data_IF_373494211283
#
_entry.id   IF_373494211283
#
_cell.length_a   1.000
_cell.length_b   1.000
_cell.length_c   1.000
_cell.angle_alpha   90.00
_cell.angle_beta   90.00
_cell.angle_gamma   90.00
#
_symmetry.space_group_name_H-M   'P 1'
#
loop_
_entity.id
_entity.type
_entity.pdbx_description
1 polymer ?
#
# COMPACT_ATOMS: atom_id res chain seq x y z
N UNK A 1 20.08 -10.97 -6.00
CA UNK A 1 19.88 -11.09 -4.62
C UNK A 1 18.63 -9.74 -4.64
N UNK A 2 19.16 -8.52 -5.29
CA UNK A 2 18.90 -7.23 -4.80
C UNK A 2 17.39 -7.37 -5.51
N UNK A 3 18.06 -7.66 -6.79
CA UNK A 3 16.10 -7.70 -7.48
C UNK A 3 15.04 -8.70 -7.20
N UNK A 4 15.63 -9.70 -6.43
CA UNK A 4 14.31 -9.93 -5.65
C UNK A 4 13.70 -9.45 -5.08
N UNK A 5 14.45 -8.79 -3.70
CA UNK A 5 14.13 -8.19 -3.04
C UNK A 5 13.21 -7.11 -3.70
N UNK A 6 13.45 -6.06 -4.98
CA UNK A 6 12.88 -5.32 -5.88
C UNK A 6 11.48 -6.11 -6.25
N UNK A 7 11.03 -7.15 -6.41
CA UNK A 7 9.96 -8.13 -6.98
C UNK A 7 9.57 -7.60 -5.41
N UNK A 8 9.80 -8.46 -4.40
CA UNK A 8 8.75 -8.43 -2.69
C UNK A 8 8.36 -7.06 -2.52
N UNK A 9 9.11 -5.73 -2.78
CA UNK A 9 8.41 -4.83 -2.88
C UNK A 9 7.38 -4.41 -3.03
N UNK A 10 7.32 -4.38 -5.02
CA UNK A 10 6.59 -4.50 -5.69
C UNK A 10 5.27 -5.09 -5.24
N UNK A 11 5.10 -6.57 -4.91
CA UNK A 11 4.52 -7.36 -4.37
C UNK A 11 3.58 -6.79 -3.13
N UNK A 12 4.70 -6.35 -2.69
CA UNK A 12 4.01 -5.63 -0.96
C UNK A 12 3.78 -4.59 -1.22
N UNK A 13 3.69 -3.11 -2.15
CA UNK A 13 3.45 -2.62 -2.81
C UNK A 13 1.72 -3.02 -3.10
N UNK A 14 1.26 -3.47 -4.00
CA UNK A 14 0.52 -3.53 -4.65
C UNK A 14 -0.72 -4.49 -4.03
N UNK A 15 -0.24 -5.08 -3.16
CA UNK A 15 -1.28 -6.00 -1.85
C UNK A 15 -1.50 -4.93 -1.03
N UNK A 16 -0.47 -4.03 -0.31
CA UNK A 16 -1.06 -2.65 0.62
C UNK A 16 -2.27 -2.04 -0.10
N UNK A 17 -1.65 -1.33 -0.99
CA UNK A 17 -2.59 -0.54 -1.59
C UNK A 17 -4.28 -1.02 -2.10
N UNK A 18 -3.85 -2.44 -2.63
CA UNK A 18 -5.40 -3.03 -3.01
C UNK A 18 -6.37 -3.48 -2.33
N UNK A 19 -5.35 -4.24 -1.05
CA UNK A 19 -6.04 -4.98 0.12
C UNK A 19 -6.81 -3.90 0.86
N UNK A 20 -6.44 -2.55 1.28
CA UNK A 20 -7.05 -1.43 1.95
C UNK A 20 -8.25 -0.88 1.07
N UNK A 21 -7.84 -0.33 0.02
CA UNK A 21 -9.00 -0.11 -1.18
C UNK A 21 -10.40 -0.40 -1.48
N UNK A 22 -10.00 -1.92 -1.36
CA UNK A 22 -11.76 -2.45 -1.33
C UNK A 22 -12.58 -2.84 -0.54
N UNK A 23 -11.49 -2.44 0.88
CA UNK A 23 -12.30 -2.26 1.81
C UNK A 23 -12.87 -0.91 2.84
N UNK A 24 -12.05 0.30 1.79
CA UNK A 24 -12.75 1.50 2.36
C UNK A 24 -14.16 1.71 1.97
N UNK A 25 -14.56 1.03 0.97
CA UNK A 25 -16.07 1.12 0.62
C UNK A 25 -17.14 0.88 2.53
N UNK A 26 -16.78 -0.31 2.77
CA UNK A 26 -17.39 -0.75 3.87
C UNK A 26 -17.04 0.00 5.18
N UNK A 27 -15.48 0.45 5.42
CA UNK A 27 -15.48 1.54 6.75
C UNK A 27 -16.10 2.64 6.10
N UNK A 28 -16.26 3.09 4.88
CA UNK A 28 -17.64 4.31 4.69
C UNK A 28 -18.59 4.11 5.28
N UNK A 29 -19.39 2.79 4.72
CA UNK A 29 -20.86 2.58 5.33
C UNK A 29 -21.23 2.93 6.56
N UNK A 30 -19.80 1.52 7.26
CA UNK A 30 -20.15 1.77 8.37
C UNK A 30 -19.84 3.21 9.52
N UNK A 31 -18.92 3.76 9.12
CA UNK A 31 -18.42 5.03 9.29
C UNK A 31 -19.60 6.49 9.91
N UNK A 32 -19.49 6.41 8.44
CA UNK A 32 -21.15 7.37 7.84
C UNK A 32 -22.84 7.42 7.81
N UNK A 33 -22.49 6.08 8.58
CA UNK A 33 -23.70 5.76 8.54
C UNK A 33 -24.73 5.44 6.67
N UNK A 34 -23.78 5.59 5.67
CA UNK A 34 -24.30 5.45 4.49
C UNK A 34 -25.23 4.08 3.43
N UNK A 35 -25.74 4.76 2.77
CA UNK A 35 -25.81 3.48 1.76
C UNK A 35 -24.86 2.65 1.70
N UNK A 36 -24.95 1.86 1.07
CA UNK A 36 -23.93 0.86 0.07
C UNK A 36 -23.56 1.25 -0.80
N UNK A 37 -24.34 2.07 -1.63
CA UNK A 37 -24.17 3.02 -2.80
C UNK A 37 -22.91 3.91 -2.49
N UNK A 38 -23.42 4.89 -1.62
CA UNK A 38 -22.98 5.97 -1.07
C UNK A 38 -21.26 5.64 -0.83
N UNK A 39 -21.52 4.34 0.00
CA UNK A 39 -19.75 3.44 0.49
C UNK A 39 -18.91 3.44 -0.50
N UNK A 40 -19.46 2.65 -1.64
CA UNK A 40 -19.04 2.58 -2.70
C UNK A 40 -18.34 3.41 -3.50
N UNK A 41 -18.92 4.98 -3.76
CA UNK A 41 -18.45 6.03 -4.21
C UNK A 41 -17.66 6.86 -3.47
N UNK A 42 -17.66 7.09 -1.94
CA UNK A 42 -16.89 7.99 -1.31
C UNK A 42 -16.05 7.12 -0.65
N UNK A 43 -15.86 5.92 -0.42
CA UNK A 43 -14.56 5.34 0.34
C UNK A 43 -13.46 4.98 -0.65
N UNK A 44 -13.54 4.20 -1.85
CA UNK A 44 -12.87 4.78 -2.86
C UNK A 44 -12.21 6.17 -3.66
N UNK A 45 -13.17 6.74 -3.67
CA UNK A 45 -12.82 8.25 -3.89
C UNK A 45 -12.09 8.67 -2.96
N UNK A 46 -12.30 8.63 -1.91
CA UNK A 46 -11.55 9.50 -0.47
C UNK A 46 -10.03 8.97 -0.65
N UNK A 47 -10.13 7.59 -0.52
CA UNK A 47 -8.90 7.15 -0.70
C UNK A 47 -7.87 7.37 -2.42
N UNK A 48 -8.63 7.38 -3.32
CA UNK A 48 -7.78 7.85 -4.45
C UNK A 48 -7.70 9.36 -4.71
N UNK A 49 -7.98 10.31 -3.80
CA UNK A 49 -7.84 11.14 -3.81
C UNK A 49 -6.92 11.97 -2.36
N UNK A 50 -6.90 10.73 -1.60
CA UNK A 50 -5.36 11.55 -1.45
C UNK A 50 -4.22 10.52 -1.54
N UNK A 51 -4.50 9.80 -2.35
CA UNK A 51 -3.20 9.02 -2.72
C UNK A 51 -2.85 10.21 -4.10
N UNK A 52 -3.89 10.70 -4.99
CA UNK A 52 -3.08 11.23 -6.03
C UNK A 52 -2.86 12.73 -5.38
N UNK A 53 -3.09 13.08 -3.63
CA UNK A 53 -2.75 13.93 -3.28
C UNK A 53 -0.93 13.92 -2.80
N UNK A 54 -0.90 12.87 -2.44
CA UNK A 54 0.52 12.58 -2.41
C UNK A 54 1.51 11.82 -3.21
N UNK A 55 1.37 11.71 -4.63
CA UNK A 55 1.66 11.64 -5.95
C UNK A 55 2.22 13.64 -6.16
N UNK A 56 1.00 14.43 -6.52
CA UNK A 56 1.37 15.66 -6.60
C UNK A 56 2.26 16.21 -5.73
N UNK A 57 2.36 16.01 -4.67
CA UNK A 57 3.69 16.67 -3.48
C UNK A 57 4.43 15.71 -3.65
N UNK A 58 4.66 14.26 -4.13
CA UNK A 58 5.96 13.78 -4.30
C UNK A 58 6.81 14.17 -5.81
N UNK A 59 5.59 14.67 -6.64
CA UNK A 59 6.16 15.50 -7.88
C UNK A 59 6.19 16.49 -7.77
N UNK A 60 6.15 17.59 -6.86
CA UNK A 60 6.70 18.90 -6.57
C UNK A 60 7.92 18.87 -5.79
N UNK A 61 8.07 17.96 -4.82
CA UNK A 61 8.99 18.54 -3.89
C UNK A 61 9.85 17.01 -4.07
N UNK A 62 9.85 15.93 -4.72
CA UNK A 62 10.74 15.06 -4.30
C UNK A 62 11.99 14.69 -4.88
N UNK A 63 12.17 15.82 -5.86
CA UNK A 63 14.02 16.37 -5.86
C UNK A 63 14.66 16.73 -4.57
N UNK A 64 13.82 17.27 -3.31
CA UNK A 64 14.70 17.58 -2.91
C UNK A 64 14.40 16.88 -1.54
N UNK A 65 13.79 15.66 -1.75
CA UNK A 65 13.65 14.58 -0.66
C UNK A 65 14.70 13.11 -0.92
N UNK A 66 15.25 12.64 -0.03
CA UNK A 66 15.64 11.28 -0.01
C UNK A 66 14.43 10.24 -0.56
N UNK A 67 14.75 9.94 -1.69
CA UNK A 67 13.43 8.56 -1.98
C UNK A 67 13.42 7.82 -0.84
N UNK A 68 14.52 7.57 -0.79
CA UNK A 68 14.22 5.79 0.12
C UNK A 68 13.96 6.18 1.71
N UNK A 69 14.41 7.27 2.24
CA UNK A 69 13.50 7.55 3.77
C UNK A 69 12.39 7.86 3.32
N UNK A 70 11.71 8.98 2.55
CA UNK A 70 10.36 9.34 1.81
C UNK A 70 9.41 7.65 1.93
N UNK A 71 9.72 6.84 1.08
CA UNK A 71 8.89 5.80 0.90
C UNK A 71 9.32 4.83 2.54
N UNK A 72 10.45 5.23 3.05
CA UNK A 72 10.54 4.34 4.51
C UNK A 72 9.24 4.86 5.43
N UNK A 73 9.40 6.07 5.27
CA UNK A 73 8.28 6.76 6.14
C UNK A 73 6.80 6.61 5.58
N UNK A 74 6.34 6.74 4.49
CA UNK A 74 5.38 5.80 3.49
C UNK A 74 5.00 4.72 4.36
N UNK A 75 5.81 4.06 4.15
CA UNK A 75 5.63 2.05 4.59
C UNK A 75 5.59 2.21 6.32
N UNK A 76 6.11 3.32 6.74
CA UNK A 76 5.66 3.22 8.58
C UNK A 76 4.32 3.78 8.69
N UNK A 77 3.88 4.93 7.93
CA UNK A 77 2.42 5.03 8.04
C UNK A 77 1.62 4.19 7.47
N UNK A 78 1.60 3.49 6.43
CA UNK A 78 0.94 2.41 6.17
C UNK A 78 0.75 1.24 7.08
N UNK A 79 1.77 0.72 7.71
CA UNK A 79 1.86 0.01 8.92
C UNK A 79 0.49 0.75 10.09
N UNK A 80 0.87 1.88 10.12
CA UNK A 80 0.04 2.87 11.20
C UNK A 80 -1.69 2.26 10.95
N UNK A 81 -1.52 2.90 9.56
CA UNK A 81 -3.13 2.56 8.49
C UNK A 81 -3.82 1.88 8.81
N UNK A 82 -2.87 0.30 8.53
CA UNK A 82 -3.34 -0.82 9.00
C UNK A 82 -3.50 -1.48 10.34
N UNK A 83 -3.08 -0.61 11.31
CA UNK A 83 -3.02 -0.99 12.69
C UNK A 83 -4.63 0.08 13.22
N UNK A 84 -4.92 1.04 12.32
CA UNK A 84 -5.81 1.46 12.95
C UNK A 84 -7.41 0.87 11.82
N UNK A 85 -7.08 0.52 11.35
CA UNK A 85 -8.27 -0.12 10.22
C UNK A 85 -8.42 -1.49 11.04
N UNK A 86 -7.29 -2.22 11.67
CA UNK A 86 -7.58 -3.62 12.05
C UNK A 86 -7.88 -4.00 14.00
N UNK A 87 -7.45 -2.70 14.62
CA UNK A 87 -7.31 -3.33 16.23
C UNK A 87 -8.15 -2.15 16.83
N UNK A 88 -9.09 -1.06 15.93
CA UNK A 88 -9.90 -0.18 16.80
C UNK A 88 -10.97 -0.60 16.21
N UNK A 89 -12.10 -1.06 17.36
CA UNK A 89 -13.72 -0.90 16.57
C UNK A 89 -14.40 0.19 15.86
N UNK A 90 -14.07 1.52 15.98
CA UNK A 90 -14.54 2.43 15.48
C UNK A 90 -14.62 2.87 14.05
N UNK A 91 -15.94 2.44 13.35
CA UNK A 91 -15.66 2.44 12.05
C UNK A 91 -14.90 3.75 11.28
N UNK A 92 -15.30 4.96 12.82
CA UNK A 92 -14.54 6.63 11.96
C UNK A 92 -12.77 6.50 11.94
N UNK A 93 -12.26 5.29 12.50
CA UNK A 93 -10.79 5.13 13.25
C UNK A 93 -10.66 4.70 11.94
N UNK A 94 -11.53 3.40 11.40
CA UNK A 94 -10.66 2.52 10.16
C UNK A 94 -11.17 3.09 8.79
N UNK A 95 -11.91 4.44 8.92
CA UNK A 95 -12.01 5.07 7.60
C UNK A 95 -10.97 5.50 7.33
N UNK A 96 -10.50 6.69 8.75
CA UNK A 96 -9.42 7.31 8.93
C UNK A 96 -8.22 6.67 8.21
N UNK A 97 -7.75 5.85 8.84
CA UNK A 97 -7.15 4.52 8.36
C UNK A 97 -6.88 4.23 6.87
N UNK A 98 -7.75 4.00 6.22
CA UNK A 98 -8.21 4.08 4.32
C UNK A 98 -7.34 5.42 3.91
N UNK A 99 -8.43 6.48 4.39
CA UNK A 99 -7.84 7.43 3.71
C UNK A 99 -6.47 8.06 3.60
N UNK A 100 -5.78 7.87 5.18
CA UNK A 100 -4.45 8.15 4.87
C UNK A 100 -3.39 6.40 4.51
N UNK A 101 -3.72 5.46 4.46
CA UNK A 101 -3.43 4.38 3.65
C UNK A 101 -2.89 4.87 2.20
N UNK A 102 -4.32 5.25 1.67
CA UNK A 102 -4.22 6.02 0.01
C UNK A 102 -3.17 7.22 -0.39
N UNK A 103 -2.54 8.05 1.03
CA UNK A 103 -1.74 9.13 1.19
C UNK A 103 -0.50 8.51 0.96
N UNK A 104 -0.38 7.01 2.13
CA UNK A 104 1.00 6.65 2.11
C UNK A 104 0.98 5.72 1.10
N UNK A 105 0.59 4.84 0.26
CA UNK A 105 0.75 3.69 -0.73
C UNK A 105 0.81 4.61 -2.43
N UNK A 106 0.91 6.09 -2.21
CA UNK A 106 0.72 6.25 -3.19
C UNK A 106 2.41 7.10 -3.87
N UNK A 107 3.59 6.71 -3.13
CA UNK A 107 4.21 6.80 -3.70
C UNK A 107 5.33 5.28 -3.48
N UNK A 108 4.60 4.38 -3.18
CA UNK A 108 5.16 2.83 -3.39
C UNK A 108 5.29 2.49 -4.44
N UNK A 109 4.57 2.22 -5.10
CA UNK A 109 4.87 1.85 -7.03
C UNK A 109 5.68 2.75 -7.54
N UNK A 110 5.16 4.46 -7.69
CA UNK A 110 6.42 4.99 -8.43
C UNK A 110 7.76 4.60 -7.86
N UNK A 111 7.79 4.91 -6.51
CA UNK A 111 9.44 5.10 -5.80
C UNK A 111 9.84 3.96 -6.01
N UNK A 112 9.30 2.48 -5.89
CA UNK A 112 10.09 1.47 -6.06
C UNK A 112 10.54 1.53 -7.10
N UNK A 113 9.69 1.72 -8.48
CA UNK A 113 10.45 1.56 -9.59
C UNK A 113 11.62 2.70 -9.93
N UNK A 114 11.47 3.74 -9.14
CA UNK A 114 12.81 4.82 -9.44
C UNK A 114 13.76 4.19 -8.52
N UNK A 115 13.56 3.55 -7.43
CA UNK A 115 14.78 3.28 -6.80
C UNK A 115 15.67 1.95 -7.12
N UNK A 116 14.34 1.38 -7.98
CA UNK A 116 15.28 0.06 -8.90
C UNK A 116 15.89 0.25 -9.92
N UNK A 117 15.17 1.38 -11.15
CA UNK A 117 16.06 1.93 -12.06
C UNK A 117 17.18 2.53 -12.03
N UNK A 118 17.63 2.98 -10.57
CA UNK A 118 19.05 3.94 -9.90
C UNK A 118 19.81 2.79 -9.62
N UNK A 119 19.37 1.68 -9.18
CA UNK A 119 20.25 0.32 -8.37
C UNK A 119 20.62 -0.74 -10.10
N UNK A 120 19.52 -0.61 -10.53
CA UNK A 120 19.76 -1.60 -12.08
C UNK A 120 19.76 -0.55 -13.21
N UNK A 121 21.02 0.42 -13.61
CA UNK A 121 20.93 1.22 -15.12
C UNK A 121 20.67 0.03 -16.09
N UNK A 122 20.95 -1.15 -16.08
CA UNK A 122 20.98 -1.77 -17.32
C UNK A 122 19.82 -3.01 -17.38
N UNK A 123 18.96 -2.35 -16.56
CA UNK A 123 17.66 -3.15 -16.43
C UNK A 123 16.78 -3.63 -17.78
N UNK A 124 16.58 -2.02 -18.13
CA UNK A 124 15.59 -1.64 -19.55
C UNK A 124 14.35 -1.81 -19.30
N UNK A 125 13.24 -1.88 -20.24
CA UNK A 125 12.20 -2.08 -20.38
C UNK A 125 11.90 -3.55 -19.44
N UNK A 126 12.53 -4.47 -19.72
CA UNK A 126 12.22 -5.88 -19.00
C UNK A 126 12.09 -5.89 -17.68
N UNK A 127 13.27 -4.93 -17.11
CA UNK A 127 12.83 -4.87 -15.53
C UNK A 127 11.65 -4.19 -14.86
N UNK A 128 11.45 -3.07 -15.44
CA UNK A 128 10.09 -2.47 -15.35
C UNK A 128 9.26 -3.52 -15.29
N UNK A 129 9.15 -4.40 -17.13
CA UNK A 129 7.71 -4.85 -16.89
C UNK A 129 7.93 -6.14 -15.99
N UNK A 130 8.52 -6.82 -15.59
CA UNK A 130 8.59 -7.86 -14.62
C UNK A 130 8.33 -7.25 -13.05
N UNK A 131 8.59 -5.99 -12.68
CA UNK A 131 8.31 -5.13 -11.20
C UNK A 131 6.92 -5.11 -11.42
N UNK A 132 6.31 -4.29 -12.74
CA UNK A 132 4.93 -4.07 -13.00
C UNK A 132 3.86 -5.35 -12.56
N UNK A 133 4.55 -6.61 -13.37
CA UNK A 133 3.66 -7.59 -12.87
C UNK A 133 3.31 -8.27 -11.97
N UNK A 134 4.69 -8.05 -11.25
CA UNK A 134 4.91 -8.48 -9.51
C UNK A 134 4.32 -7.58 -8.70
N UNK A 135 3.69 -6.19 -9.06
CA UNK A 135 2.62 -5.22 -8.39
C UNK A 135 1.17 -6.16 -8.45
N UNK A 136 1.05 -6.02 -9.88
CA UNK A 136 -0.46 -6.89 -10.12
C UNK A 136 -0.94 -8.01 -9.91
N UNK A 137 0.32 -8.92 -9.38
CA UNK A 137 -0.16 -10.20 -8.50
C UNK A 137 0.27 -9.69 -7.11
N UNK A 138 1.01 -8.77 -6.59
CA UNK A 138 0.29 -8.23 -5.52
C UNK A 138 -0.94 -7.44 -5.03
N UNK A 139 -1.16 -7.49 -6.16
CA UNK A 139 -2.70 -6.28 -5.87
C UNK A 139 -4.25 -7.23 -6.64
N UNK A 140 -3.66 -8.66 -6.67
CA UNK A 140 -4.05 -9.64 -6.99
C UNK A 140 -4.30 -10.44 -5.87
N UNK A 141 -3.64 -10.75 -5.21
CA UNK A 141 -2.73 -11.74 -3.81
C UNK A 141 -3.36 -11.29 -2.79
N UNK A 142 -2.70 -10.04 -2.83
CA UNK A 142 -3.49 -9.33 -1.35
C UNK A 142 -4.91 -9.43 -0.69
N UNK A 143 -5.65 -9.11 -1.70
CA UNK A 143 -7.05 -8.85 -1.24
C UNK A 143 -7.76 -9.90 -1.28
N UNK A 144 -7.55 -11.00 -2.07
CA UNK A 144 -8.04 -12.66 -1.82
C UNK A 144 -7.41 -12.84 -0.81
N UNK A 145 -6.16 -12.78 -0.12
CA UNK A 145 -6.06 -13.55 1.32
C UNK A 145 -6.83 -12.52 1.98
N UNK A 146 -6.73 -11.36 2.06
CA UNK A 146 -7.94 -10.42 3.17
C UNK A 146 -9.30 -11.21 3.19
N UNK A 147 -9.69 -10.94 2.27
CA UNK A 147 -10.79 -11.80 1.87
C UNK A 147 -11.18 -13.04 2.59
N UNK A 148 -10.36 -14.12 2.16
CA UNK A 148 -10.61 -15.14 2.86
C UNK A 148 -10.87 -15.26 4.09
N UNK A 149 -9.53 -14.60 4.92
CA UNK A 149 -9.88 -14.53 6.59
C UNK A 149 -10.78 -13.67 6.96
N UNK A 150 -11.38 -12.58 6.52
CA UNK A 150 -12.45 -11.82 6.67
C UNK A 150 -13.73 -13.00 6.93
N UNK A 151 -13.48 -14.14 5.89
CA UNK A 151 -14.64 -14.72 5.76
C UNK A 151 -14.65 -15.32 6.70
N UNK A 152 -13.21 -16.71 6.76
CA UNK A 152 -13.51 -17.23 7.84
C UNK A 152 -13.45 -17.05 9.31
N UNK A 153 -13.05 -15.81 9.48
CA UNK A 153 -13.29 -14.96 10.59
C UNK A 153 -14.69 -14.13 10.97
N UNK A 154 -15.63 -14.92 10.43
CA UNK A 154 -16.66 -14.29 10.37
C UNK A 154 -17.74 -13.26 10.07
N UNK A 155 -16.79 -13.07 9.15
CA UNK A 155 -17.04 -11.58 8.38
C UNK A 155 -16.17 -10.29 8.98
N UNK A 156 -15.96 -10.69 9.32
CA UNK A 156 -15.27 -9.50 10.37
C UNK A 156 -13.68 -8.97 10.04
N UNK A 157 -14.36 -7.63 8.98
CA UNK A 157 -12.71 -7.38 8.57
C UNK A 157 -11.84 -6.75 9.25
N UNK A 158 -11.34 -6.71 10.54
CA UNK A 158 -10.94 -6.54 11.42
C UNK A 158 -9.61 -7.42 11.37
N UNK A 159 -10.09 -8.68 11.20
CA UNK A 159 -9.11 -10.11 10.92
C UNK A 159 -8.53 -10.05 9.54
N UNK A 160 -9.48 -9.75 8.71
CA UNK A 160 -8.37 -9.62 7.78
C UNK A 160 -7.38 -8.98 7.22
N UNK A 161 -8.06 -7.24 7.91
CA UNK A 161 -6.79 -6.21 8.01
C UNK A 161 -5.43 -6.70 8.63
N UNK A 162 -6.02 -7.00 9.70
CA UNK A 162 -4.83 -7.76 10.81
C UNK A 162 -4.07 -8.41 10.02
N UNK A 163 -3.95 -10.15 9.23
CA UNK A 163 -3.50 -10.30 8.36
C UNK A 163 -2.58 -9.36 6.88
N UNK A 164 -3.78 -8.49 6.44
CA UNK A 164 -2.68 -7.55 5.70
C UNK A 164 -1.99 -6.75 6.20
N UNK A 165 -1.36 -6.60 7.29
CA UNK A 165 -0.21 -5.75 8.04
C UNK A 165 0.50 -6.31 7.52
N UNK A 166 1.00 -7.48 6.92
CA UNK A 166 2.10 -8.40 6.62
C UNK A 166 2.65 -7.44 5.61
N UNK A 167 1.96 -7.37 4.86
CA UNK A 167 1.87 -6.24 3.44
C UNK A 167 3.43 -5.31 3.69
N UNK A 168 2.46 -4.05 4.43
CA UNK A 168 3.10 -2.91 4.47
C UNK A 168 4.58 -3.60 5.52
N UNK A 169 4.66 -4.16 6.55
CA UNK A 169 5.51 -4.69 7.41
C UNK A 169 6.87 -5.36 6.54
N UNK A 170 6.01 -5.71 5.63
CA UNK A 170 7.88 -6.62 4.80
C UNK A 170 7.79 -5.63 4.08
N UNK A 171 7.48 -4.96 3.36
CA UNK A 171 7.80 -3.79 2.63
C UNK A 171 8.71 -2.72 3.20
N UNK A 172 8.73 -2.30 4.69
CA UNK A 172 9.33 -1.56 5.93
C UNK A 172 10.48 -2.66 5.40
N UNK A 173 11.02 -3.65 5.68
CA UNK A 173 11.80 -4.71 6.57
C UNK A 173 12.99 -4.55 5.05
N UNK A 174 11.97 -4.67 3.57
CA UNK A 174 12.93 -5.15 2.57
C UNK A 174 13.13 -3.55 1.94
N UNK A 175 12.76 -2.71 2.03
CA UNK A 175 13.18 -1.23 2.26
C UNK A 175 14.73 -1.14 3.22
N UNK A 176 14.82 -1.37 4.10
CA UNK A 176 15.91 -1.05 5.18
C UNK A 176 17.21 -2.25 4.66
N UNK A 177 16.62 -3.26 3.84
CA UNK A 177 17.60 -3.81 3.56
C UNK A 177 17.81 -3.40 2.19
N UNK A 178 17.20 -3.42 1.30
CA UNK A 178 17.53 -2.83 -0.18
C UNK A 178 18.51 -1.48 -0.01
N UNK A 179 18.28 -0.60 0.84
CA UNK A 179 19.53 0.32 1.24
C UNK A 179 20.38 0.29 1.56
N UNK A 180 20.77 -1.02 2.25
CA UNK A 180 21.92 -1.41 3.14
C UNK A 180 22.65 -2.16 2.09
N UNK A 181 22.35 -2.55 0.99
CA UNK A 181 23.26 -3.28 -0.13
C UNK A 181 23.29 -1.90 -1.25
N UNK A 182 24.67 -2.12 -1.11
CA UNK A 182 25.52 -1.62 -2.21
C UNK A 182 25.39 -2.31 -3.80
N UNK A 183 24.57 -1.49 -4.59
CA UNK A 183 24.93 -1.32 -6.20
C UNK A 183 26.24 -2.59 -6.19
N UNK A 184 26.29 -3.52 -6.65
CA UNK A 184 27.89 -3.58 -7.29
C UNK A 184 27.37 -3.74 -8.85
#
# INVERSE_FOLDING_TARGET
PLFWIAIILMVCSGASELSMAQWASAYAEAALGLSKTMGDLLGPCLFAVSMGISRILYGKYGEKVDLSKFMLGSGVLCVVCYVLASLFSNPVVGLTGCILCGFSVGIMWPGTLSISSKKFPAGGTAMFALLAMAGDLGGSIGPGIVGRVTQMAGDNIRSGMLVGLIFPVVMVIGLLFFDKIKSR
#
